data_IF_127195157169
#
_entry.id   IF_127195157169
#
_cell.length_a   1.000
_cell.length_b   1.000
_cell.length_c   1.000
_cell.angle_alpha   90.00
_cell.angle_beta   90.00
_cell.angle_gamma   90.00
#
_symmetry.space_group_name_H-M   'P 1'
#
loop_
_entity.id
_entity.type
_entity.pdbx_description
1 polymer ?
#
# COMPACT_ATOMS: atom_id res chain seq x y z
N UNK A 1 -10.40 -38.86 15.41
CA UNK A 1 -11.04 -38.13 14.09
C UNK A 1 -11.57 -36.79 14.53
N UNK A 2 -11.81 -35.60 13.04
CA UNK A 2 -12.31 -34.61 13.38
C UNK A 2 -11.23 -33.85 14.19
N UNK A 3 -10.26 -33.11 13.66
CA UNK A 3 -9.68 -32.08 14.00
C UNK A 3 -10.39 -30.65 13.61
N UNK A 4 -10.36 -29.92 14.03
CA UNK A 4 -10.36 -28.63 12.88
C UNK A 4 -9.96 -27.38 13.94
N UNK A 5 -8.67 -26.46 13.12
CA UNK A 5 -8.61 -24.80 13.37
C UNK A 5 -9.14 -24.35 14.25
N UNK A 6 -8.14 -23.51 15.12
CA UNK A 6 -8.36 -22.17 15.29
C UNK A 6 -8.05 -21.89 14.31
N UNK A 7 -8.58 -20.55 13.17
CA UNK A 7 -7.73 -19.87 12.25
C UNK A 7 -8.54 -18.35 12.35
N UNK A 8 -7.52 -17.15 12.71
CA UNK A 8 -7.67 -16.47 12.17
C UNK A 8 -6.20 -15.13 12.62
N UNK A 9 -5.04 -15.70 11.13
CA UNK A 9 -3.79 -14.97 11.47
C UNK A 9 -3.44 -13.94 10.90
N UNK A 10 -2.69 -12.86 11.26
CA UNK A 10 -2.29 -11.73 10.66
C UNK A 10 -1.45 -11.52 9.47
N UNK A 11 -1.67 -11.08 8.78
CA UNK A 11 -0.91 -10.31 7.41
C UNK A 11 -0.38 -8.75 7.50
N UNK A 12 0.78 -8.00 6.51
CA UNK A 12 1.37 -8.62 5.60
C UNK A 12 1.75 -6.83 5.49
N UNK A 13 3.14 -6.31 5.53
CA UNK A 13 4.23 -5.58 5.00
C UNK A 13 5.18 -6.07 4.35
N UNK A 14 5.11 -5.55 2.88
CA UNK A 14 6.67 -5.93 2.30
C UNK A 14 7.43 -4.08 1.91
N UNK A 15 6.47 -3.51 1.43
CA UNK A 15 6.65 -2.83 0.15
C UNK A 15 6.63 -1.21 1.03
N UNK A 16 8.00 -0.57 1.37
CA UNK A 16 7.86 0.58 1.74
C UNK A 16 9.83 0.84 2.07
N UNK A 17 10.68 0.60 0.95
CA UNK A 17 12.10 1.00 0.71
C UNK A 17 12.87 1.00 -0.21
N UNK A 18 12.35 1.26 -1.41
CA UNK A 18 12.93 1.54 -2.80
C UNK A 18 13.36 3.20 -2.90
N UNK A 19 14.07 3.81 -1.72
CA UNK A 19 14.18 5.17 -1.15
C UNK A 19 15.54 5.50 -1.01
N UNK A 20 16.87 4.89 -1.29
CA UNK A 20 18.16 5.51 -1.02
C UNK A 20 19.02 5.31 -1.97
N UNK A 21 19.37 6.74 -2.75
CA UNK A 21 19.91 6.18 -3.85
C UNK A 21 20.19 7.40 -4.84
N UNK A 22 20.95 8.36 -3.78
CA UNK A 22 21.27 10.08 -4.49
C UNK A 22 20.94 10.65 -3.34
N UNK A 23 22.23 11.55 -3.17
CA UNK A 23 22.20 12.36 -2.22
C UNK A 23 21.23 13.25 -1.42
N UNK A 24 21.07 13.81 -0.03
CA UNK A 24 21.91 14.38 0.82
C UNK A 24 21.81 16.08 0.63
N UNK A 25 21.22 16.47 2.00
CA UNK A 25 20.99 18.08 1.53
C UNK A 25 20.25 18.70 0.95
N UNK A 26 19.09 18.86 0.27
CA UNK A 26 18.95 20.45 0.76
C UNK A 26 17.80 20.68 1.97
N UNK A 27 17.80 21.53 2.80
CA UNK A 27 16.28 21.48 3.45
C UNK A 27 15.48 22.97 2.91
N UNK A 28 14.61 22.76 2.60
CA UNK A 28 13.72 24.18 2.35
C UNK A 28 12.13 24.10 3.33
N UNK A 29 12.19 25.32 4.02
CA UNK A 29 10.70 25.08 4.29
C UNK A 29 9.85 25.78 3.08
N UNK A 30 8.54 25.43 2.98
CA UNK A 30 7.22 26.65 2.87
C UNK A 30 6.23 25.86 2.52
N UNK A 31 5.47 25.52 4.01
CA UNK A 31 3.98 25.78 3.83
C UNK A 31 2.93 26.80 4.20
N UNK A 32 2.75 26.58 2.30
CA UNK A 32 1.44 27.85 2.33
C UNK A 32 0.10 27.56 3.47
N UNK A 33 -0.21 28.64 4.13
CA UNK A 33 -1.47 28.23 5.15
C UNK A 33 -2.89 27.89 4.06
N UNK A 34 -3.26 26.89 4.70
CA UNK A 34 -4.68 26.34 3.89
C UNK A 34 -5.89 27.15 4.93
N UNK A 35 -6.74 27.68 3.73
CA UNK A 35 -8.04 28.25 4.53
C UNK A 35 -8.76 27.63 4.54
N UNK A 36 -9.79 27.66 6.31
CA UNK A 36 -10.61 26.52 6.44
C UNK A 36 -11.87 26.92 5.76
N UNK A 37 -12.23 25.69 5.52
CA UNK A 37 -13.95 25.48 4.65
C UNK A 37 -14.92 26.62 5.00
N UNK A 38 -16.14 26.84 4.18
CA UNK A 38 -17.09 27.83 4.60
C UNK A 38 -18.08 26.43 4.92
N UNK A 39 -19.12 26.33 5.95
CA UNK A 39 -20.28 25.49 6.21
C UNK A 39 -21.48 26.27 5.23
N UNK A 40 -21.78 25.42 4.80
CA UNK A 40 -23.08 25.89 4.06
C UNK A 40 -24.52 25.04 4.99
N UNK A 41 -24.99 25.41 5.63
CA UNK A 41 -26.41 25.13 6.25
C UNK A 41 -27.65 25.15 5.17
N UNK A 42 -28.08 23.53 5.08
CA UNK A 42 -29.57 23.51 4.56
C UNK A 42 -30.41 23.74 5.32
N UNK A 43 -31.41 24.30 5.36
CA UNK A 43 -32.68 24.53 5.99
C UNK A 43 -33.81 23.08 5.86
N UNK A 44 -33.95 22.78 7.32
CA UNK A 44 -34.92 21.71 7.58
C UNK A 44 -36.23 21.90 7.27
N UNK A 45 -37.01 21.08 6.76
CA UNK A 45 -38.74 21.94 6.25
C UNK A 45 -39.62 21.05 7.66
N UNK A 46 -40.52 22.22 7.62
CA UNK A 46 -41.40 22.01 9.62
C UNK A 46 -42.16 20.98 8.78
N UNK A 47 -43.05 20.02 9.74
CA UNK A 47 -44.17 19.10 9.34
C UNK A 47 -45.42 19.99 9.82
N UNK A 48 -46.47 19.97 8.66
CA UNK A 48 -48.07 20.58 8.42
C UNK A 48 -48.75 19.50 9.60
N UNK A 49 -49.64 19.75 10.17
CA UNK A 49 -50.52 19.13 11.05
C UNK A 49 -52.03 18.37 10.87
N UNK A 50 -52.12 16.92 11.60
CA UNK A 50 -53.04 16.67 11.43
C UNK A 50 -54.73 16.94 11.38
N UNK A 51 -55.06 16.01 10.81
CA UNK A 51 -56.58 16.05 10.21
C UNK A 51 -56.79 14.57 11.58
N UNK A 52 -58.33 15.22 12.18
CA UNK A 52 -58.86 14.31 13.05
C UNK A 52 -59.85 13.15 12.63
N UNK A 53 -59.77 12.03 14.19
CA UNK A 53 -60.82 10.89 13.29
C UNK A 53 -61.84 10.85 13.26
N UNK A 54 -62.43 9.70 12.44
CA UNK A 54 -64.17 9.57 12.44
C UNK A 54 -64.32 8.80 14.09
N UNK A 55 -65.78 8.52 13.80
CA UNK A 55 -66.07 7.61 15.23
C UNK A 55 -66.36 5.55 14.89
N UNK A 56 -66.39 5.71 15.94
CA UNK A 56 -66.58 4.23 16.25
C UNK A 56 -67.68 3.37 15.89
N UNK A 57 -68.09 2.12 15.27
CA UNK A 57 -68.85 1.37 15.19
C UNK A 57 -68.71 0.08 15.37
N UNK A 58 -69.69 -0.78 15.11
CA UNK A 58 -69.51 -2.10 16.30
C UNK A 58 -68.73 -3.63 16.26
N UNK A 59 -68.98 -4.41 17.25
CA UNK A 59 -67.98 -4.82 17.62
C UNK A 59 -68.38 -6.99 16.24
N UNK A 60 -68.04 -7.32 16.57
CA UNK A 60 -67.46 -8.52 15.14
C UNK A 60 -68.84 -9.79 15.77
N UNK A 61 -69.48 -10.47 14.40
CA UNK A 61 -69.42 -11.44 14.21
C UNK A 61 -68.50 -12.88 14.30
N UNK A 62 -68.93 -13.76 15.13
CA UNK A 62 -67.05 -14.94 15.04
C UNK A 62 -67.29 -16.08 13.95
N UNK A 63 -67.02 -15.86 12.99
CA UNK A 63 -66.72 -17.24 12.18
C UNK A 63 -65.57 -17.01 11.68
N UNK A 64 -64.71 -18.20 10.65
CA UNK A 64 -64.84 -19.39 11.75
C UNK A 64 -62.70 -19.79 12.01
N UNK A 65 -62.94 -20.17 12.66
CA UNK A 65 -61.08 -20.85 13.16
C UNK A 65 -60.31 -21.11 11.61
N UNK A 66 -59.19 -20.31 11.34
CA UNK A 66 -58.48 -20.47 9.91
C UNK A 66 -57.19 -21.83 10.62
N UNK A 67 -57.42 -22.75 9.19
CA UNK A 67 -56.52 -23.13 9.32
C UNK A 67 -54.63 -23.21 10.35
N UNK A 68 -54.20 -23.91 10.80
CA UNK A 68 -52.75 -22.98 11.01
C UNK A 68 -52.01 -22.72 9.96
N UNK A 69 -51.32 -21.58 9.71
CA UNK A 69 -50.25 -20.85 9.06
C UNK A 69 -49.23 -22.10 9.11
N UNK A 70 -48.85 -22.58 8.57
CA UNK A 70 -47.36 -22.92 8.31
C UNK A 70 -46.38 -21.84 9.44
N UNK A 71 -45.64 -22.69 10.35
CA UNK A 71 -44.84 -21.65 11.28
C UNK A 71 -43.57 -21.31 10.05
N UNK A 72 -43.57 -19.83 10.12
CA UNK A 72 -42.39 -19.10 9.26
C UNK A 72 -41.06 -19.69 9.59
N UNK A 73 -40.38 -19.77 8.18
CA UNK A 73 -39.25 -20.62 8.26
C UNK A 73 -38.35 -19.36 8.90
N UNK A 74 -37.75 -19.65 9.93
CA UNK A 74 -36.88 -18.63 11.11
C UNK A 74 -35.72 -17.83 10.25
N UNK A 75 -36.68 -16.39 9.65
CA UNK A 75 -35.75 -15.52 8.96
C UNK A 75 -34.02 -15.64 9.32
N UNK A 76 -33.37 -15.55 7.92
CA UNK A 76 -31.98 -16.17 8.04
C UNK A 76 -31.06 -15.34 8.56
N UNK A 77 -30.56 -15.59 9.74
CA UNK A 77 -29.85 -14.79 10.79
C UNK A 77 -28.54 -13.91 10.25
N UNK A 78 -28.87 -12.94 10.00
CA UNK A 78 -27.40 -12.24 9.54
C UNK A 78 -26.17 -12.60 9.53
N UNK A 79 -25.67 -13.28 9.01
CA UNK A 79 -24.24 -13.78 9.16
C UNK A 79 -23.14 -12.31 9.76
N UNK A 80 -23.07 -12.52 10.92
CA UNK A 80 -22.36 -11.50 11.70
C UNK A 80 -20.41 -11.82 10.52
N UNK A 81 -20.01 -10.67 10.51
CA UNK A 81 -19.20 -10.02 9.31
C UNK A 81 -17.98 -10.76 10.33
N UNK A 82 -17.30 -12.01 10.07
CA UNK A 82 -16.57 -12.84 10.79
C UNK A 82 -15.38 -12.07 11.09
N UNK A 83 -15.16 -10.86 10.30
CA UNK A 83 -13.52 -9.89 10.73
C UNK A 83 -14.34 -8.57 10.67
N UNK A 84 -14.47 -7.98 11.84
CA UNK A 84 -14.59 -6.50 11.16
C UNK A 84 -13.17 -5.41 11.91
N UNK A 85 -13.10 -4.61 10.65
CA UNK A 85 -12.17 -4.00 10.44
C UNK A 85 -11.88 -2.63 11.10
N UNK A 86 -11.22 -2.04 11.82
CA UNK A 86 -10.99 -0.88 12.79
C UNK A 86 -10.90 0.33 11.42
N UNK A 87 -11.50 1.21 12.06
CA UNK A 87 -11.67 2.74 11.50
C UNK A 87 -9.79 2.52 10.70
N UNK A 88 -9.61 3.36 9.81
CA UNK A 88 -8.51 3.32 9.21
C UNK A 88 -7.61 4.58 10.09
N UNK A 89 -7.84 5.50 10.63
CA UNK A 89 -6.81 5.83 11.81
C UNK A 89 -6.64 5.02 12.88
N UNK A 90 -7.42 4.21 13.56
CA UNK A 90 -7.10 3.22 14.23
C UNK A 90 -6.02 1.89 13.83
N UNK A 91 -6.32 1.68 12.71
CA UNK A 91 -5.99 0.40 12.01
C UNK A 91 -4.35 -0.09 12.09
N UNK A 92 -3.62 0.78 12.36
CA UNK A 92 -2.34 0.24 12.37
C UNK A 92 -1.62 -0.50 13.59
N UNK A 93 -2.46 -1.14 14.78
CA UNK A 93 -2.43 -2.18 15.24
C UNK A 93 -2.52 -3.43 14.36
N UNK A 94 -3.87 -3.89 14.48
CA UNK A 94 -4.00 -4.87 13.40
C UNK A 94 -3.06 -4.83 11.94
N UNK A 95 -2.92 -3.91 11.64
CA UNK A 95 -1.89 -3.68 10.18
C UNK A 95 -0.31 -4.18 10.54
N UNK A 96 0.10 -3.77 11.88
CA UNK A 96 1.49 -4.27 12.24
C UNK A 96 1.42 -5.19 13.00
N UNK A 97 0.68 -6.03 13.55
CA UNK A 97 0.75 -7.04 13.92
C UNK A 97 0.77 -8.54 12.66
N UNK A 98 -0.07 -8.36 11.60
CA UNK A 98 0.01 -8.70 10.81
C UNK A 98 1.45 -8.57 10.01
N UNK A 99 1.84 -7.38 9.74
CA UNK A 99 2.93 -6.99 8.86
C UNK A 99 3.63 -8.23 9.69
N UNK A 100 4.08 -8.51 11.07
CA UNK A 100 4.71 -9.09 11.40
C UNK A 100 5.21 -11.03 11.21
N UNK A 101 3.85 -11.65 10.68
CA UNK A 101 3.62 -12.72 10.64
C UNK A 101 4.00 -12.97 9.15
N UNK A 102 4.28 -12.39 8.14
CA UNK A 102 4.55 -12.51 6.73
C UNK A 102 5.88 -12.41 6.12
N UNK A 103 6.72 -13.12 7.15
CA UNK A 103 8.52 -12.85 6.99
C UNK A 103 8.69 -13.31 8.77
N UNK A 104 9.46 -14.37 8.07
CA UNK A 104 10.08 -14.80 9.39
C UNK A 104 11.52 -13.95 9.46
N UNK A 105 11.72 -12.72 9.11
CA UNK A 105 13.01 -12.38 8.83
C UNK A 105 13.19 -10.80 10.26
N UNK A 106 14.28 -10.92 10.86
CA UNK A 106 14.18 -10.07 12.27
C UNK A 106 14.12 -8.28 12.07
N UNK A 107 14.66 -8.41 10.71
CA UNK A 107 14.37 -6.90 10.60
C UNK A 107 13.06 -6.17 9.89
N UNK A 108 11.98 -6.89 9.83
CA UNK A 108 10.46 -6.79 9.35
C UNK A 108 10.13 -5.64 10.94
N UNK A 109 10.33 -6.14 11.94
CA UNK A 109 10.35 -5.13 13.00
C UNK A 109 10.85 -3.43 13.09
N UNK A 110 11.80 -3.41 12.27
CA UNK A 110 12.16 -2.08 11.57
C UNK A 110 11.35 -1.30 10.91
N UNK A 111 10.69 -1.95 10.04
CA UNK A 111 10.23 -1.65 9.07
C UNK A 111 8.42 -0.81 9.21
N UNK A 112 7.87 -2.26 10.14
CA UNK A 112 6.73 -2.07 10.79
C UNK A 112 6.52 -0.82 11.63
N UNK A 113 7.73 -0.27 12.54
CA UNK A 113 7.80 1.06 13.52
C UNK A 113 7.36 2.24 13.49
N UNK A 114 6.65 1.91 12.25
CA UNK A 114 5.94 3.78 11.97
C UNK A 114 4.49 3.73 11.95
N UNK A 115 3.73 4.61 12.41
CA UNK A 115 2.69 5.32 11.98
C UNK A 115 1.45 5.20 10.77
N UNK A 116 0.70 5.34 10.48
CA UNK A 116 -0.15 5.53 9.56
C UNK A 116 -0.42 4.83 8.36
N UNK A 117 0.56 3.67 8.24
CA UNK A 117 0.95 2.46 7.57
C UNK A 117 0.27 2.40 6.23
N UNK A 118 -1.30 2.44 6.53
CA UNK A 118 -1.94 2.18 5.25
C UNK A 118 -2.17 3.36 4.37
N UNK A 119 -1.75 4.76 4.83
CA UNK A 119 -1.97 6.14 4.08
C UNK A 119 -0.35 5.86 3.27
N UNK A 120 1.07 5.71 4.48
CA UNK A 120 2.38 5.96 3.64
C UNK A 120 2.52 4.50 2.67
N UNK A 121 1.78 3.62 2.75
CA UNK A 121 1.57 2.68 1.48
C UNK A 121 0.95 2.67 0.33
N UNK A 122 -0.05 3.69 0.81
CA UNK A 122 -1.17 4.17 -0.78
C UNK A 122 -0.31 5.73 -1.20
N UNK A 123 0.27 6.48 -0.61
CA UNK A 123 1.38 7.57 -1.20
C UNK A 123 2.44 7.15 -1.74
N UNK A 124 2.97 6.04 -1.11
CA UNK A 124 4.64 5.62 -1.60
C UNK A 124 4.01 4.79 -2.69
N UNK A 125 2.80 4.10 -3.46
CA UNK A 125 2.25 3.18 -3.94
C UNK A 125 1.96 3.83 -4.66
N UNK A 126 1.78 5.27 -4.89
CA UNK A 126 1.33 5.69 -6.06
C UNK A 126 2.45 7.15 -6.39
N UNK A 127 3.52 7.26 -5.18
CA UNK A 127 4.58 7.98 -5.72
C UNK A 127 5.24 7.02 -7.22
N UNK A 128 5.44 5.57 -6.84
CA UNK A 128 5.98 4.83 -7.72
C UNK A 128 5.12 4.54 -8.96
N UNK A 129 4.15 4.57 -9.02
CA UNK A 129 2.89 4.68 -9.83
C UNK A 129 3.40 5.86 -10.86
N UNK A 130 3.95 6.95 -10.17
CA UNK A 130 4.46 7.85 -11.29
C UNK A 130 5.94 7.96 -12.02
N UNK A 131 6.71 6.90 -10.79
CA UNK A 131 7.68 6.65 -11.39
C UNK A 131 8.45 7.64 -10.03
N UNK A 132 8.14 8.42 -9.11
CA UNK A 132 8.43 9.46 -7.92
C UNK A 132 9.06 8.53 -7.05
N UNK A 133 10.23 9.19 -6.33
CA UNK A 133 10.92 7.88 -5.00
C UNK A 133 10.43 8.91 -3.51
N UNK A 134 9.74 8.45 -2.73
CA UNK A 134 8.83 9.39 -1.67
C UNK A 134 9.85 9.12 -0.29
N UNK A 135 10.26 10.03 0.26
CA UNK A 135 11.40 10.32 0.82
C UNK A 135 11.03 10.28 2.47
N UNK A 136 9.97 10.73 2.89
CA UNK A 136 9.88 10.80 4.20
C UNK A 136 9.35 9.81 5.06
N UNK A 137 8.46 8.85 4.32
CA UNK A 137 8.08 7.44 5.85
C UNK A 137 9.33 7.13 5.83
N UNK A 138 10.06 6.81 5.24
CA UNK A 138 11.14 5.44 5.48
C UNK A 138 12.98 6.04 6.05
N UNK A 139 12.93 7.24 6.15
CA UNK A 139 14.14 8.29 6.54
C UNK A 139 15.32 6.99 7.28
N UNK A 140 14.39 6.13 8.32
CA UNK A 140 14.92 5.58 9.48
C UNK A 140 16.19 4.25 8.70
N UNK A 141 15.80 3.96 7.32
CA UNK A 141 16.12 2.55 6.84
C UNK A 141 17.24 2.83 5.88
N UNK A 142 17.24 4.16 5.84
CA UNK A 142 18.70 4.86 4.80
C UNK A 142 20.35 4.07 5.13
N UNK A 143 20.66 3.68 4.29
CA UNK A 143 22.31 3.30 4.55
C UNK A 143 22.57 4.88 4.46
N UNK A 144 23.49 5.33 5.79
CA UNK A 144 24.12 6.21 5.76
C UNK A 144 25.32 6.66 5.08
N UNK A 145 26.08 7.80 5.04
CA UNK A 145 27.04 7.99 4.09
C UNK A 145 26.85 8.13 2.61
N UNK A 146 28.25 8.81 2.18
CA UNK A 146 27.63 9.03 0.88
C UNK A 146 27.56 7.75 -0.15
N UNK A 147 27.42 7.71 -1.43
CA UNK A 147 27.13 6.82 -1.83
C UNK A 147 28.65 6.26 -2.69
N UNK A 148 29.01 5.46 -2.75
CA UNK A 148 30.82 4.79 -3.34
C UNK A 148 30.66 4.86 -4.53
N UNK A 149 31.64 5.52 -5.14
CA UNK A 149 31.74 5.83 -6.71
C UNK A 149 33.19 5.93 -6.66
N UNK A 150 33.68 4.99 -7.98
CA UNK A 150 35.14 4.55 -8.46
C UNK A 150 35.68 5.64 -9.32
N UNK A 151 35.72 6.79 -9.07
CA UNK A 151 36.93 8.04 -10.33
C UNK A 151 37.64 7.30 -10.91
N UNK A 152 37.07 7.93 -12.34
CA UNK A 152 38.14 7.35 -13.66
C UNK A 152 38.57 8.78 -13.80
N UNK A 153 38.12 10.01 -13.59
CA UNK A 153 38.71 10.96 -13.76
C UNK A 153 38.17 12.37 -13.13
N UNK A 154 38.23 13.29 -13.41
CA UNK A 154 37.38 14.75 -12.89
C UNK A 154 35.85 14.73 -13.27
N UNK A 155 35.76 14.22 -14.09
CA UNK A 155 33.93 14.37 -14.68
C UNK A 155 33.35 12.71 -14.60
N UNK A 156 33.96 11.47 -14.98
CA UNK A 156 33.57 10.15 -15.24
C UNK A 156 34.48 9.32 -13.62
N UNK A 157 32.80 9.04 -13.63
CA UNK A 157 32.82 8.05 -12.17
C UNK A 157 32.38 6.58 -12.98
N UNK A 158 32.20 5.46 -12.04
CA UNK A 158 31.83 4.41 -11.77
C UNK A 158 30.88 4.11 -10.46
N UNK A 159 29.81 3.71 -10.73
CA UNK A 159 29.25 3.38 -9.84
C UNK A 159 29.78 1.57 -8.92
N UNK A 160 30.18 1.90 -8.22
CA UNK A 160 30.78 0.76 -7.02
C UNK A 160 29.88 -0.08 -6.81
N UNK A 161 30.24 -1.17 -7.20
CA UNK A 161 29.93 -2.27 -7.02
C UNK A 161 29.71 -2.77 -5.07
N UNK A 162 30.21 -1.98 -4.33
CA UNK A 162 30.38 -2.36 -2.75
C UNK A 162 28.80 -1.05 -2.52
N UNK A 163 28.81 -0.41 -3.08
CA UNK A 163 27.06 0.30 -3.24
C UNK A 163 26.38 -0.43 -3.24
N UNK A 164 26.26 -1.60 -3.60
CA UNK A 164 24.96 -2.30 -4.12
C UNK A 164 24.69 -3.14 -2.75
N UNK A 165 26.02 -3.56 -2.01
CA UNK A 165 25.50 -4.16 -0.77
C UNK A 165 24.98 -3.85 0.27
N UNK A 166 24.96 -2.23 0.35
CA UNK A 166 23.82 -1.13 1.29
C UNK A 166 22.71 -1.45 1.13
N UNK A 167 21.70 -2.63 0.34
CA UNK A 167 20.79 -2.47 0.02
C UNK A 167 20.53 -4.17 0.43
N UNK A 168 21.36 -5.05 0.54
CA UNK A 168 21.01 -6.18 0.63
C UNK A 168 20.19 -6.81 2.09
N UNK A 169 20.43 -5.79 2.72
CA UNK A 169 19.18 -6.29 4.28
C UNK A 169 18.11 -5.84 3.89
N UNK A 170 17.63 -4.70 2.87
CA UNK A 170 16.17 -4.52 2.21
C UNK A 170 15.77 -5.34 1.26
N UNK A 171 16.48 -5.71 0.60
CA UNK A 171 16.59 -6.96 -0.59
C UNK A 171 15.91 -8.44 0.39
N UNK A 172 16.54 -8.66 1.32
CA UNK A 172 16.25 -10.45 1.75
C UNK A 172 15.35 -10.11 3.00
N UNK A 173 14.79 -8.90 3.22
CA UNK A 173 13.85 -8.71 4.13
C UNK A 173 12.43 -8.94 2.83
N UNK A 174 12.54 -7.97 1.82
CA UNK A 174 11.43 -7.98 0.67
C UNK A 174 11.34 -9.62 0.60
N UNK A 175 12.49 -10.13 -0.20
CA UNK A 175 12.43 -11.72 -1.04
C UNK A 175 12.03 -12.43 0.22
N UNK A 176 11.78 -12.82 1.29
CA UNK A 176 11.58 -13.45 2.38
C UNK A 176 10.26 -13.00 2.77
N UNK A 177 8.77 -12.27 1.86
CA UNK A 177 7.94 -12.24 2.27
C UNK A 177 6.97 -13.17 1.66
N UNK A 178 5.86 -14.28 2.29
CA UNK A 178 5.04 -15.04 1.62
C UNK A 178 4.24 -14.45 0.91
N UNK A 179 3.98 -14.73 -0.33
CA UNK A 179 3.65 -14.07 -1.61
C UNK A 179 2.01 -14.30 -1.89
N UNK A 180 1.68 -15.47 -1.20
CA UNK A 180 0.13 -15.68 -1.25
C UNK A 180 -0.30 -15.29 0.15
N UNK A 181 0.14 -15.34 1.17
CA UNK A 181 -0.38 -14.17 2.32
C UNK A 181 -0.29 -12.49 1.95
N UNK A 182 0.97 -12.33 0.81
CA UNK A 182 0.92 -10.67 0.62
C UNK A 182 -0.29 -10.42 -0.58
N UNK A 183 -1.38 -11.51 -0.64
CA UNK A 183 -2.29 -11.48 -1.66
C UNK A 183 -3.58 -11.47 -0.80
N UNK A 184 -3.52 -12.08 0.44
CA UNK A 184 -5.07 -12.27 1.00
C UNK A 184 -4.93 -11.30 1.79
N UNK A 185 -4.32 -10.46 1.86
CA UNK A 185 -4.16 -9.28 3.06
C UNK A 185 -4.24 -8.17 2.16
N UNK A 186 -3.73 -8.46 0.95
CA UNK A 186 -3.79 -7.10 0.28
C UNK A 186 -5.80 -7.34 -0.14
N UNK A 187 -6.07 -8.18 -0.03
CA UNK A 187 -7.35 -7.94 -0.34
C UNK A 187 -8.42 -7.85 0.67
N UNK A 188 -7.96 -8.68 2.17
CA UNK A 188 -8.77 -8.13 3.19
C UNK A 188 -8.55 -6.52 3.95
N UNK A 189 -7.54 -6.04 3.36
CA UNK A 189 -7.34 -4.63 3.77
C UNK A 189 -7.81 -3.42 2.65
N UNK A 190 -8.17 -4.01 1.27
CA UNK A 190 -8.67 -3.25 0.40
C UNK A 190 -9.80 -2.64 0.62
N UNK A 191 -10.48 -2.72 1.41
CA UNK A 191 -11.42 -1.06 2.21
C UNK A 191 -10.70 -0.13 2.74
N UNK A 192 -9.72 -0.36 3.93
CA UNK A 192 -8.65 0.56 4.67
C UNK A 192 -8.07 1.20 3.42
N UNK A 193 -7.13 0.60 2.36
CA UNK A 193 -6.49 1.01 1.28
C UNK A 193 -7.33 2.04 0.24
N UNK A 194 -8.75 1.67 -0.14
CA UNK A 194 -9.56 2.00 -0.51
C UNK A 194 -10.08 4.04 -0.21
N UNK A 195 -10.23 3.67 1.11
CA UNK A 195 -10.53 4.97 2.03
C UNK A 195 -9.43 5.76 2.45
N UNK A 196 -8.14 5.28 1.92
CA UNK A 196 -6.88 5.93 2.45
C UNK A 196 -6.80 6.67 0.66
N UNK A 197 -7.03 6.06 -0.20
CA UNK A 197 -6.56 6.56 -1.92
C UNK A 197 -7.70 7.65 -2.06
N UNK A 198 -9.10 7.48 -1.53
CA UNK A 198 -9.99 8.50 -1.71
C UNK A 198 -9.38 9.62 -0.72
N UNK A 199 -9.39 9.96 0.78
CA UNK A 199 -8.67 10.57 1.11
C UNK A 199 -7.52 11.16 0.77
N UNK A 200 -6.90 10.66 0.12
CA UNK A 200 -5.45 11.58 -0.70
C UNK A 200 -5.83 12.48 -1.70
N UNK A 201 -7.03 11.43 -2.19
CA UNK A 201 -7.60 12.98 -3.84
C UNK A 201 -6.84 12.07 -4.94
N UNK A 202 -6.77 11.34 -4.97
CA UNK A 202 -5.91 10.47 -5.80
C UNK A 202 -6.33 10.52 -7.61
N UNK A 203 -6.05 10.92 -8.81
CA UNK A 203 -6.77 10.89 -9.66
C UNK A 203 -7.05 9.56 -10.04
N UNK A 204 -8.26 9.18 -11.08
CA UNK A 204 -8.59 8.50 -11.88
C UNK A 204 -7.94 7.07 -11.79
N UNK A 205 -8.48 6.09 -10.71
CA UNK A 205 -7.91 4.68 -11.26
C UNK A 205 -8.71 4.29 -9.47
N UNK A 206 -8.30 2.71 -9.41
CA UNK A 206 -7.76 2.27 -7.98
C UNK A 206 -7.01 1.99 -7.42
N UNK A 207 -6.57 1.56 -6.00
CA UNK A 207 -5.44 1.46 -5.40
C UNK A 207 -4.79 0.48 -6.02
N UNK A 208 -5.65 -0.83 -6.42
CA UNK A 208 -5.04 -2.25 -7.42
C UNK A 208 -4.65 -1.65 -8.45
N UNK A 209 -5.33 -1.06 -9.47
CA UNK A 209 -4.59 -0.57 -10.75
C UNK A 209 -3.05 0.41 -10.48
N UNK A 210 -3.16 0.84 -9.41
CA UNK A 210 -2.01 2.15 -8.89
C UNK A 210 -0.77 0.97 -8.53
N UNK A 211 -1.26 0.18 -7.41
CA UNK A 211 -0.02 -1.11 -7.19
C UNK A 211 0.25 -1.78 -8.37
N UNK A 212 -0.55 -2.08 -9.52
CA UNK A 212 0.17 -2.81 -10.42
C UNK A 212 0.88 -2.12 -11.63
N UNK A 213 0.59 -0.71 -11.90
CA UNK A 213 1.12 -0.16 -12.43
C UNK A 213 2.83 0.31 -11.74
N UNK A 214 2.38 0.67 -11.06
CA UNK A 214 4.11 0.78 -9.72
C UNK A 214 4.56 -0.26 -9.69
N UNK A 215 4.21 -1.81 -10.13
CA UNK A 215 4.92 -3.18 -10.27
C UNK A 215 5.75 -3.10 -11.54
N UNK A 216 4.60 -2.75 -12.51
CA UNK A 216 5.00 -3.09 -13.47
C UNK A 216 6.18 -1.95 -14.19
N UNK A 217 6.81 -0.65 -13.73
CA UNK A 217 7.57 0.08 -13.94
C UNK A 217 8.72 0.00 -13.24
N UNK A 218 8.62 -1.22 -12.23
CA UNK A 218 9.95 -1.82 -11.66
C UNK A 218 10.42 -2.84 -12.45
N UNK A 219 9.75 -3.54 -13.05
CA UNK A 219 9.71 -4.93 -14.36
C UNK A 219 10.58 -4.40 -15.01
N UNK A 220 9.73 -3.23 -15.48
CA UNK A 220 10.82 -2.34 -16.38
C UNK A 220 12.37 -2.48 -16.38
N UNK A 221 12.42 -2.60 -15.68
CA UNK A 221 14.17 -2.30 -15.10
C UNK A 221 15.07 -3.01 -15.99
N UNK A 222 16.24 -2.51 -16.43
CA UNK A 222 17.49 -3.33 -17.76
C UNK A 222 17.88 -3.69 -16.26
N UNK A 223 18.16 -4.97 -16.08
CA UNK A 223 19.33 -5.60 -15.61
C UNK A 223 20.61 -5.41 -16.11
N UNK A 224 21.45 -4.27 -15.89
CA UNK A 224 22.77 -4.08 -16.19
C UNK A 224 23.55 -4.66 -15.36
N UNK A 225 24.69 -5.49 -15.84
CA UNK A 225 25.70 -6.45 -15.66
C UNK A 225 26.95 -6.12 -16.15
N UNK A 226 27.48 -4.95 -17.05
CA UNK A 226 28.36 -4.17 -17.60
C UNK A 226 28.61 -3.08 -16.38
N UNK A 227 29.92 -2.65 -16.07
CA UNK A 227 29.85 -1.17 -15.89
C UNK A 227 29.00 0.13 -15.74
N UNK A 228 28.31 0.42 -15.12
CA UNK A 228 27.24 1.84 -15.39
C UNK A 228 28.53 3.33 -15.10
N UNK A 229 28.71 3.99 -15.56
CA UNK A 229 29.35 5.10 -15.98
C UNK A 229 28.50 6.60 -15.56
N UNK A 230 28.89 6.97 -14.51
CA UNK A 230 28.26 8.29 -14.02
C UNK A 230 29.25 9.32 -14.10
N UNK A 231 28.71 10.63 -14.55
CA UNK A 231 29.02 12.45 -14.91
C UNK A 231 28.76 12.87 -13.33
N UNK A 232 29.02 13.97 -13.20
CA UNK A 232 28.88 15.01 -12.15
C UNK A 232 28.68 16.52 -12.79
N UNK A 233 27.95 16.69 -13.35
CA UNK A 233 27.77 18.38 -14.02
C UNK A 233 27.58 19.16 -12.96
N UNK A 234 26.93 19.08 -11.81
CA UNK A 234 26.90 19.81 -10.79
C UNK A 234 27.10 18.86 -9.63
N UNK A 235 25.97 19.03 -8.62
CA UNK A 235 26.09 18.59 -7.03
C UNK A 235 25.86 17.08 -7.58
N UNK A 236 24.97 16.59 -8.19
CA UNK A 236 24.35 14.87 -8.11
C UNK A 236 25.27 14.41 -9.43
N UNK A 237 25.22 12.92 -9.33
CA UNK A 237 25.63 12.41 -10.16
C UNK A 237 24.32 11.59 -11.07
N UNK A 238 24.57 11.91 -12.67
CA UNK A 238 24.10 11.51 -13.54
C UNK A 238 24.03 10.30 -14.14
N UNK A 239 23.63 9.12 -15.23
CA UNK A 239 24.10 8.31 -15.58
C UNK A 239 25.21 9.00 -17.02
N UNK A 240 26.31 8.36 -17.16
CA UNK A 240 26.44 8.96 -18.26
C UNK A 240 25.69 8.69 -19.83
N UNK A 241 25.18 7.20 -19.76
CA UNK A 241 24.41 6.40 -20.69
C UNK A 241 23.20 7.30 -20.70
N UNK A 242 22.68 7.94 -21.89
CA UNK A 242 21.11 8.35 -22.25
C UNK A 242 20.33 7.56 -21.76
N UNK A 243 20.39 5.99 -21.92
CA UNK A 243 19.25 5.32 -22.18
C UNK A 243 18.71 4.66 -20.51
N UNK A 244 19.58 4.68 -19.58
CA UNK A 244 19.66 4.75 -18.29
C UNK A 244 19.21 6.22 -17.65
N UNK A 245 19.54 7.55 -18.28
CA UNK A 245 19.35 9.04 -17.13
C UNK A 245 17.89 9.21 -17.86
N UNK A 246 17.08 8.44 -18.90
CA UNK A 246 15.82 9.25 -18.99
C UNK A 246 15.00 7.99 -18.76
N UNK A 247 15.16 6.95 -17.78
CA UNK A 247 14.86 6.47 -16.40
C UNK A 247 14.19 7.31 -15.43
N UNK A 248 13.08 6.69 -14.61
CA UNK A 248 12.25 7.27 -13.70
C UNK A 248 13.14 7.51 -12.47
N UNK A 249 13.18 8.21 -11.85
CA UNK A 249 13.64 8.24 -10.57
C UNK A 249 13.46 6.73 -9.69
N UNK A 250 12.49 6.26 -9.52
CA UNK A 250 12.21 5.07 -8.71
C UNK A 250 13.09 3.76 -10.05
N UNK A 251 12.82 3.53 -11.29
CA UNK A 251 14.34 2.68 -12.11
C UNK A 251 15.33 3.12 -11.78
N UNK A 252 16.00 4.11 -12.24
CA UNK A 252 17.19 4.88 -11.56
C UNK A 252 17.48 4.25 -10.21
N UNK A 253 16.32 4.12 -8.80
CA UNK A 253 17.03 3.83 -7.53
C UNK A 253 16.97 2.23 -7.80
N UNK A 254 16.34 1.29 -8.49
CA UNK A 254 17.04 -0.08 -8.77
C UNK A 254 18.39 -0.30 -9.23
N UNK A 255 18.61 0.46 -10.27
CA UNK A 255 20.03 0.07 -10.86
C UNK A 255 20.46 0.50 -9.65
N UNK A 256 20.86 1.52 -9.33
CA UNK A 256 21.49 1.82 -7.81
C UNK A 256 22.00 1.02 -6.82
N UNK A 257 20.98 -0.38 -6.83
CA UNK A 257 20.85 -1.54 -6.25
C UNK A 257 21.80 -2.25 -6.42
N UNK A 258 22.18 -2.24 -8.05
CA UNK A 258 22.85 -3.08 -8.49
C UNK A 258 22.07 -4.70 -9.40
N UNK A 259 22.92 -5.42 -10.09
CA UNK A 259 22.25 -6.57 -11.03
C UNK A 259 21.64 -7.47 -9.67
N UNK A 260 22.20 -7.75 -8.88
CA UNK A 260 21.45 -9.18 -8.43
C UNK A 260 20.63 -8.65 -7.63
N UNK A 261 20.20 -7.39 -6.78
CA UNK A 261 19.40 -6.67 -6.06
C UNK A 261 17.96 -6.69 -6.71
N UNK A 262 18.35 -5.83 -7.94
CA UNK A 262 17.20 -5.55 -9.21
C UNK A 262 16.77 -6.84 -9.22
N UNK A 263 17.45 -8.15 -9.81
CA UNK A 263 16.66 -9.54 -10.39
C UNK A 263 16.20 -10.01 -9.09
N UNK A 264 16.31 -9.73 -7.94
CA UNK A 264 15.59 -10.18 -6.89
C UNK A 264 14.20 -9.55 -6.43
N UNK A 265 14.49 -8.27 -6.35
CA UNK A 265 13.22 -7.99 -6.39
C UNK A 265 12.30 -8.19 -7.61
N UNK A 266 12.81 -7.90 -8.89
CA UNK A 266 11.92 -8.22 -9.98
C UNK A 266 10.99 -9.53 -9.79
N UNK A 267 12.30 -10.34 -9.70
CA UNK A 267 11.97 -12.27 -9.42
C UNK A 267 10.52 -12.31 -8.33
N UNK A 268 10.13 -11.12 -6.97
CA UNK A 268 9.94 -11.30 -6.17
C UNK A 268 8.24 -10.41 -6.16
N UNK A 269 8.77 -9.09 -7.18
CA UNK A 269 7.63 -8.61 -7.58
C UNK A 269 6.24 -9.26 -8.95
N UNK A 270 7.29 -9.95 -9.15
CA UNK A 270 6.44 -10.81 -10.28
C UNK A 270 5.61 -11.74 -9.49
N UNK A 271 6.33 -12.63 -8.56
CA UNK A 271 5.54 -13.62 -7.11
C UNK A 271 4.22 -12.61 -6.88
N UNK A 272 4.89 -11.88 -6.08
CA UNK A 272 3.28 -11.14 -5.70
C UNK A 272 2.36 -10.46 -6.69
N UNK A 273 3.14 -10.12 -8.29
CA UNK A 273 1.91 -9.91 -8.94
C UNK A 273 1.25 -11.20 -9.29
N UNK A 274 1.73 -12.29 -9.51
CA UNK A 274 0.76 -13.46 -9.67
C UNK A 274 -0.39 -13.98 -8.61
N UNK A 275 0.25 -13.84 -7.12
CA UNK A 275 -0.20 -14.13 -5.87
C UNK A 275 -1.63 -13.17 -5.94
N UNK A 276 -1.55 -12.34 -6.14
CA UNK A 276 -2.54 -11.00 -6.39
C UNK A 276 -3.63 -10.90 -7.23
N UNK A 277 -3.16 -11.21 -8.47
CA UNK A 277 -4.40 -11.81 -9.55
C UNK A 277 -4.96 -12.78 -9.05
N UNK A 278 -4.35 -13.76 -9.06
CA UNK A 278 -5.20 -14.98 -8.12
C UNK A 278 -6.11 -14.94 -7.02
N UNK A 279 -5.78 -13.75 -6.03
CA UNK A 279 -6.17 -13.58 -4.86
C UNK A 279 -7.58 -12.54 -5.14
N UNK A 280 -7.38 -11.59 -6.40
CA UNK A 280 -8.19 -10.95 -6.73
C UNK A 280 -9.14 -11.26 -8.29
N UNK A 281 -8.96 -12.69 -8.18
CA UNK A 281 -10.10 -13.18 -9.51
C UNK A 281 -10.67 -14.12 -8.36
N UNK A 282 -10.60 -14.49 -6.78
CA UNK A 282 -11.19 -15.11 -6.20
C UNK A 282 -12.28 -14.44 -5.14
N UNK A 283 -12.78 -13.39 -4.94
CA UNK A 283 -13.09 -12.95 -4.28
C UNK A 283 -13.92 -11.74 -4.89
#
# INVERSE_FOLDING_TARGET
MLENKPLLIGLAVGLLVIVVGGFAFFGSKDSAPVEPPRTVSLPIPEPEPEPTPPPPEPEPEPEPLPEPEPEPEPDPVPEEPAFVLPLLGGSDGLIRDGLMSLSRHEGMNQWVAVNDLIRKFVGFTNGVSEGRVVREPVRVLAPQGAFPVISVNERVSLLDPKGYERYDRFVSIFESLDSDGVAGFYVLVLPLLNQAYNELGLPNGTITDTLFKAIGRLLEVPTITRDIRLVQPVVMYEFEDPALERLSPAQKQMLRMGPNNTRRLQSKLSEISRALRAALESD
#
